data_IF_641935573213
#
_entry.id   IF_641935573213
#
_cell.length_a   1.000
_cell.length_b   1.000
_cell.length_c   1.000
_cell.angle_alpha   90.00
_cell.angle_beta   90.00
_cell.angle_gamma   90.00
#
_symmetry.space_group_name_H-M   'P 1'
#
loop_
_entity.id
_entity.type
_entity.pdbx_description
1 polymer ?
#
# COMPACT_ATOMS: atom_id res chain seq x y z
N UNK A 1 1.13 -14.64 -2.56
CA UNK A 1 0.00 -13.46 -1.99
C UNK A 1 0.37 -12.91 -0.78
N UNK A 2 0.94 -13.43 0.23
CA UNK A 2 1.35 -12.93 1.73
C UNK A 2 1.94 -11.78 1.69
N UNK A 3 3.19 -11.89 0.25
CA UNK A 3 3.81 -10.69 -0.10
C UNK A 3 3.64 -9.54 -0.57
N UNK A 4 1.86 -9.35 -1.17
CA UNK A 4 1.49 -8.56 -1.83
C UNK A 4 0.92 -7.59 -0.62
N UNK A 5 0.64 -8.22 0.83
CA UNK A 5 0.00 -7.48 2.01
C UNK A 5 0.41 -6.49 2.15
N UNK A 6 2.08 -6.45 2.87
CA UNK A 6 2.15 -5.87 3.49
C UNK A 6 3.67 -4.53 2.80
N UNK A 7 4.58 -5.10 2.07
CA UNK A 7 5.68 -4.01 1.37
C UNK A 7 5.08 -2.58 0.87
N UNK A 8 3.91 -2.68 -0.11
CA UNK A 8 3.55 -1.73 -0.92
C UNK A 8 2.84 -0.55 0.35
N UNK A 9 2.76 -0.52 1.62
CA UNK A 9 2.56 -0.06 2.61
C UNK A 9 3.54 1.10 3.12
N UNK A 10 5.41 0.30 2.87
CA UNK A 10 6.07 0.76 3.01
C UNK A 10 6.41 2.16 1.77
N UNK A 11 6.09 1.86 0.85
CA UNK A 11 6.16 2.54 -0.45
C UNK A 11 5.30 3.82 0.20
N UNK A 12 4.17 3.85 0.05
CA UNK A 12 3.08 4.68 0.29
C UNK A 12 3.70 5.81 1.47
N UNK A 13 3.98 4.74 2.40
CA UNK A 13 4.71 5.84 3.42
C UNK A 13 6.00 6.32 3.22
N UNK A 14 6.64 6.34 2.47
CA UNK A 14 7.57 6.84 1.93
C UNK A 14 7.28 8.42 0.73
N UNK A 15 6.12 8.04 -0.01
CA UNK A 15 5.72 8.76 -0.85
C UNK A 15 5.11 10.36 0.16
N UNK A 16 4.28 9.45 1.13
CA UNK A 16 3.65 10.50 2.18
C UNK A 16 4.39 11.35 3.22
N UNK A 17 6.23 10.76 3.08
CA UNK A 17 6.47 11.51 4.42
C UNK A 17 7.48 12.57 3.79
N UNK A 18 7.71 12.16 1.99
CA UNK A 18 8.60 13.11 1.13
C UNK A 18 8.69 14.63 1.59
N UNK A 19 6.72 15.25 1.62
CA UNK A 19 6.83 16.90 1.78
C UNK A 19 7.18 17.06 3.20
N UNK A 20 7.97 16.51 4.52
CA UNK A 20 8.01 16.69 5.37
C UNK A 20 9.69 16.40 6.07
N UNK A 21 9.98 15.88 4.91
CA UNK A 21 11.72 15.52 5.32
C UNK A 21 12.52 16.74 4.52
N UNK A 22 13.05 17.46 5.74
CA UNK A 22 14.19 18.43 6.00
C UNK A 22 15.93 18.01 5.69
N UNK A 23 16.30 18.53 4.66
CA UNK A 23 17.68 18.66 4.31
C UNK A 23 18.67 17.04 3.54
N UNK A 24 19.66 17.02 2.66
CA UNK A 24 20.01 16.70 1.75
C UNK A 24 20.04 14.93 1.86
N UNK A 25 20.90 15.04 3.59
CA UNK A 25 21.09 13.89 3.80
C UNK A 25 19.99 12.77 4.00
N UNK A 26 18.84 13.51 4.69
CA UNK A 26 17.65 12.61 4.60
C UNK A 26 16.99 12.16 3.81
N UNK A 27 16.91 13.51 2.60
CA UNK A 27 16.08 13.24 1.41
C UNK A 27 16.90 12.28 0.54
N UNK A 28 18.62 12.39 0.17
CA UNK A 28 19.10 11.37 -0.14
C UNK A 28 18.40 9.70 0.40
N UNK A 29 18.38 9.61 1.42
CA UNK A 29 18.04 8.71 2.59
C UNK A 29 16.73 7.85 1.84
N UNK A 30 15.57 8.88 2.45
CA UNK A 30 14.53 8.46 1.92
C UNK A 30 14.61 8.10 -0.17
N UNK A 31 14.75 8.85 -0.63
CA UNK A 31 15.12 8.62 -2.05
C UNK A 31 15.42 7.07 -2.28
N UNK A 32 16.50 6.69 -1.94
CA UNK A 32 17.32 5.70 -1.98
C UNK A 32 16.17 4.42 -1.45
N UNK A 33 15.60 4.30 -0.16
CA UNK A 33 14.89 3.44 0.41
C UNK A 33 13.12 3.77 -0.71
N UNK A 34 12.95 4.57 -1.34
CA UNK A 34 11.39 4.85 -2.01
C UNK A 34 12.12 4.13 -3.41
N UNK A 35 13.23 3.92 -3.88
CA UNK A 35 13.46 3.37 -5.00
C UNK A 35 13.61 1.80 -5.18
N UNK A 36 14.21 1.56 -4.15
CA UNK A 36 14.64 -0.16 -3.68
C UNK A 36 13.19 -0.60 -3.47
N UNK A 37 11.75 0.15 -2.70
CA UNK A 37 10.58 -0.15 -2.24
C UNK A 37 9.57 -0.76 -3.72
N UNK A 38 9.67 0.75 -4.64
CA UNK A 38 8.88 0.24 -5.83
C UNK A 38 9.31 -0.52 -6.48
N UNK A 39 10.83 -0.83 -6.22
CA UNK A 39 11.67 -2.04 -7.44
C UNK A 39 10.45 -3.61 -6.76
N UNK A 40 10.48 -3.84 -5.74
CA UNK A 40 10.06 -4.82 -4.76
C UNK A 40 8.36 -5.12 -5.50
N UNK A 41 7.77 -3.55 -5.26
CA UNK A 41 6.06 -3.77 -5.49
C UNK A 41 5.88 -4.44 -6.97
N UNK A 42 6.77 -3.27 -7.94
CA UNK A 42 6.84 -3.78 -9.26
C UNK A 42 7.49 -5.29 -9.52
N UNK A 43 7.95 -5.94 -8.87
CA UNK A 43 8.19 -7.15 -8.79
C UNK A 43 6.85 -8.18 -8.70
N UNK A 44 6.48 -7.36 -7.55
CA UNK A 44 5.95 -8.70 -6.67
C UNK A 44 4.11 -8.71 -7.45
N UNK A 45 4.01 -7.07 -8.20
CA UNK A 45 3.09 -6.68 -8.99
C UNK A 45 3.06 -7.54 -10.20
N UNK A 46 4.20 -7.69 -10.55
CA UNK A 46 4.48 -8.46 -12.22
C UNK A 46 4.36 -10.49 -12.09
N UNK A 47 4.46 -10.08 -11.03
CA UNK A 47 4.62 -12.09 -10.45
C UNK A 47 3.11 -12.64 -10.32
N UNK A 48 2.32 -11.68 -9.69
CA UNK A 48 1.12 -11.98 -9.09
C UNK A 48 0.14 -11.78 -10.39
N UNK A 49 0.36 -10.72 -11.09
CA UNK A 49 -0.11 -10.54 -13.06
C UNK A 49 -0.15 -11.68 -13.99
N UNK A 50 1.36 -12.21 -13.41
CA UNK A 50 1.43 -13.45 -14.65
C UNK A 50 0.66 -14.54 -14.00
N UNK A 51 0.27 -14.86 -12.64
CA UNK A 51 -0.75 -16.05 -12.33
C UNK A 51 -2.28 -15.10 -12.08
N UNK A 52 -2.59 -14.01 -13.10
CA UNK A 52 -3.77 -13.20 -12.37
C UNK A 52 -5.06 -14.13 -12.22
N UNK A 53 -4.84 -14.91 -13.49
CA UNK A 53 -5.99 -16.00 -13.24
C UNK A 53 -5.98 -17.32 -13.35
N UNK A 54 -4.76 -17.42 -12.21
CA UNK A 54 -4.84 -18.65 -11.40
C UNK A 54 -5.94 -18.89 -10.22
N UNK A 55 -6.75 -19.67 -10.29
CA UNK A 55 -7.86 -19.99 -8.97
C UNK A 55 -6.48 -20.43 -7.34
N UNK A 56 -6.88 -20.03 -6.41
CA UNK A 56 -6.59 -19.83 -5.43
C UNK A 56 -7.08 -20.69 -4.50
N UNK A 57 -7.13 -22.21 -4.88
CA UNK A 57 -7.31 -23.36 -3.68
C UNK A 57 -7.19 -23.00 -1.96
N UNK A 58 -8.15 -22.93 -1.52
CA UNK A 58 -9.97 -23.96 -1.43
C UNK A 58 -10.76 -22.90 -1.68
N UNK A 59 -10.09 -21.06 -2.49
CA UNK A 59 -10.94 -20.36 -2.51
C UNK A 59 -11.49 -20.15 -3.74
N UNK A 60 -12.32 -20.22 -4.30
CA UNK A 60 -12.72 -19.87 -5.80
C UNK A 60 -13.03 -18.16 -6.05
N UNK A 61 -11.87 -18.09 -6.18
CA UNK A 61 -11.28 -16.52 -6.51
C UNK A 61 -10.07 -16.75 -6.88
N UNK A 62 -10.00 -15.86 -7.84
CA UNK A 62 -8.71 -15.62 -9.01
C UNK A 62 -7.30 -14.76 -8.00
N UNK A 63 -6.13 -15.33 -8.38
CA UNK A 63 -5.20 -14.75 -8.20
C UNK A 63 -5.48 -12.84 -8.01
N UNK A 64 -5.97 -12.64 -9.15
CA UNK A 64 -6.03 -10.85 -9.36
C UNK A 64 -7.51 -10.43 -8.61
N UNK A 65 -8.67 -11.39 -8.12
CA UNK A 65 -9.85 -11.35 -7.40
C UNK A 65 -8.81 -10.44 -5.74
N UNK A 66 -8.23 -11.64 -4.62
CA UNK A 66 -8.04 -11.29 -3.76
C UNK A 66 -6.87 -10.45 -3.82
N UNK A 67 -5.99 -9.63 -4.97
CA UNK A 67 -5.74 -8.92 -4.73
C UNK A 67 -6.37 -7.40 -4.95
N UNK A 68 -7.09 -7.64 -5.76
CA UNK A 68 -8.23 -6.15 -5.74
C UNK A 68 -8.95 -6.55 -4.24
N UNK A 69 -9.12 -7.19 -3.67
CA UNK A 69 -9.83 -7.26 -2.49
C UNK A 69 -9.13 -6.85 -1.20
N UNK A 70 -7.55 -6.97 -1.33
CA UNK A 70 -6.40 -6.55 -0.41
C UNK A 70 -6.65 -5.10 -0.68
N UNK A 71 -6.66 -4.92 -1.48
CA UNK A 71 -5.90 -2.96 -2.19
C UNK A 71 -7.54 -2.39 -1.49
N UNK A 72 -8.81 -3.14 -1.60
CA UNK A 72 -10.23 -2.63 -1.11
C UNK A 72 -10.21 -2.45 0.29
N UNK A 73 -9.93 -3.23 0.68
CA UNK A 73 -9.26 -3.68 2.36
C UNK A 73 -8.28 -2.35 2.84
N UNK A 74 -7.23 -1.89 2.48
CA UNK A 74 -6.64 -1.14 2.92
C UNK A 74 -7.33 0.11 2.87
N UNK A 75 -8.08 0.12 1.36
CA UNK A 75 -8.62 1.74 1.48
C UNK A 75 -9.37 2.07 2.46
N UNK A 76 -10.40 1.14 2.54
CA UNK A 76 -11.45 1.13 3.96
C UNK A 76 -10.88 1.44 4.89
N UNK A 77 -10.04 0.69 5.19
CA UNK A 77 -9.03 0.49 6.76
C UNK A 77 -8.64 2.01 6.97
N UNK A 78 -8.15 2.81 5.88
CA UNK A 78 -7.53 3.83 6.01
C UNK A 78 -8.16 4.90 5.76
N UNK A 79 -9.40 4.79 5.38
CA UNK A 79 -10.38 5.80 5.56
C UNK A 79 -10.02 7.08 4.21
N UNK A 80 -9.56 6.83 3.26
CA UNK A 80 -8.47 7.88 2.70
C UNK A 80 -9.21 7.96 1.39
N UNK A 81 -9.99 7.04 0.35
CA UNK A 81 -10.64 6.99 -0.96
C UNK A 81 -9.55 5.74 -1.55
N UNK A 82 -9.10 5.97 -2.54
CA UNK A 82 -9.02 4.71 -3.45
C UNK A 82 -6.77 5.29 -3.43
N UNK A 83 -6.20 4.28 -2.70
CA UNK A 83 -4.75 5.17 -2.88
C UNK A 83 -3.90 3.40 -3.12
N UNK A 84 -5.20 2.32 -3.18
CA UNK A 84 -4.22 1.25 -3.78
C UNK A 84 -5.38 0.69 -4.88
N UNK A 85 -4.92 -0.18 -5.62
CA UNK A 85 -5.35 -1.05 -6.77
C UNK A 85 -5.03 -2.42 -6.79
N UNK A 86 -5.61 -3.06 -7.21
CA UNK A 86 -5.32 -4.77 -8.14
C UNK A 86 -4.47 -4.68 -8.92
N UNK A 87 -3.89 -5.85 -9.03
CA UNK A 87 -2.71 -6.06 -9.96
C UNK A 87 -3.52 -5.58 -11.31
N UNK A 88 -4.81 -5.92 -11.55
CA UNK A 88 -5.86 -5.85 -13.02
C UNK A 88 -6.95 -4.75 -12.61
N UNK A 89 -6.92 -4.00 -12.60
CA UNK A 89 -7.91 -2.67 -12.92
C UNK A 89 -8.59 -2.65 -13.97
N UNK A 90 -10.46 -1.94 -14.28
CA UNK A 90 -10.86 -1.67 -15.34
C UNK A 90 -10.22 -0.58 -16.11
N UNK A 91 -10.67 -0.45 -17.47
CA UNK A 91 -9.59 0.05 -18.45
C UNK A 91 -9.19 1.56 -18.22
N UNK A 92 -10.57 1.98 -17.60
CA UNK A 92 -10.99 3.23 -17.28
C UNK A 92 -9.79 3.96 -16.12
N UNK A 93 -8.90 2.79 -15.39
CA UNK A 93 -8.18 2.79 -14.05
C UNK A 93 -6.71 3.05 -14.75
N UNK A 94 -6.47 2.01 -15.57
CA UNK A 94 -5.10 1.85 -15.89
C UNK A 94 -4.60 3.00 -16.78
N UNK A 95 -3.81 2.90 -17.35
CA UNK A 95 -2.28 3.60 -18.19
C UNK A 95 -3.63 4.04 -19.55
N UNK A 96 -3.35 5.46 -19.77
CA UNK A 96 -4.12 6.22 -20.80
C UNK A 96 -5.38 6.23 -21.19
N UNK A 97 -6.01 5.25 -20.25
CA UNK A 97 -7.82 4.79 -20.01
C UNK A 97 -7.64 3.37 -21.30
N UNK A 98 -6.53 2.54 -21.47
CA UNK A 98 -6.41 1.64 -22.50
C UNK A 98 -5.70 0.11 -22.21
N UNK A 99 -5.31 0.17 -20.99
CA UNK A 99 -4.34 -1.15 -20.09
C UNK A 99 -5.49 -1.51 -18.84
N UNK A 100 -5.66 -2.65 -18.62
CA UNK A 100 -5.73 -3.77 -17.77
C UNK A 100 -5.00 -3.52 -16.65
N UNK A 101 -3.76 -3.55 -17.31
CA UNK A 101 -2.58 -4.22 -16.22
C UNK A 101 -2.12 -3.08 -15.29
N UNK A 102 -1.95 -3.20 -14.10
CA UNK A 102 -1.91 -2.34 -13.12
C UNK A 102 -0.28 -2.75 -12.37
N UNK A 103 0.80 -2.94 -13.01
CA UNK A 103 2.14 -3.43 -12.52
C UNK A 103 2.71 -2.43 -11.91
N UNK A 104 2.57 -0.54 -12.27
CA UNK A 104 2.91 0.28 -11.86
C UNK A 104 1.91 0.96 -11.03
N UNK A 105 1.70 0.77 -9.72
CA UNK A 105 0.36 1.82 -9.46
C UNK A 105 0.47 2.91 -9.16
N UNK A 106 0.18 4.33 -9.51
CA UNK A 106 0.10 5.37 -9.69
C UNK A 106 -1.07 6.30 -9.74
N UNK A 107 -1.41 7.27 -9.51
CA UNK A 107 -2.25 8.39 -9.48
C UNK A 107 -2.77 8.83 -11.40
N UNK A 108 -3.59 9.28 -11.36
CA UNK A 108 -3.70 9.92 -12.76
C UNK A 108 -2.62 11.13 -13.19
N UNK A 109 -1.75 11.41 -12.92
CA UNK A 109 -0.86 11.83 -13.18
C UNK A 109 0.43 10.91 -13.25
N UNK A 110 0.19 9.82 -12.87
CA UNK A 110 1.36 8.47 -12.67
C UNK A 110 2.45 9.20 -11.73
N UNK A 111 1.88 9.67 -10.53
CA UNK A 111 2.75 9.58 -9.04
C UNK A 111 2.41 8.55 -8.51
N UNK A 112 3.51 8.08 -8.06
CA UNK A 112 2.74 6.92 -6.52
C UNK A 112 1.93 7.36 -5.72
N UNK A 113 1.54 6.84 -5.03
CA UNK A 113 0.52 7.08 -3.63
C UNK A 113 0.92 7.72 -2.97
N UNK A 114 0.31 8.15 -1.52
CA UNK A 114 1.27 8.85 -0.64
C UNK A 114 0.08 8.38 0.95
N UNK A 115 0.41 7.92 1.61
CA UNK A 115 -0.50 7.89 2.94
C UNK A 115 0.07 8.41 3.85
N UNK A 116 -0.15 8.91 5.12
CA UNK A 116 -0.51 9.14 6.11
C UNK A 116 0.03 8.40 7.51
N UNK A 117 1.12 8.95 8.24
CA UNK A 117 0.97 7.50 9.54
C UNK A 117 0.17 7.06 9.92
N UNK A 118 -0.81 7.94 10.20
CA UNK A 118 -2.17 7.46 11.01
C UNK A 118 -3.13 6.61 9.78
N UNK A 119 -2.81 6.78 8.19
CA UNK A 119 -3.59 5.79 7.58
C UNK A 119 -2.67 4.95 7.16
N UNK A 120 -1.53 4.39 7.84
CA UNK A 120 -0.75 3.59 7.40
C UNK A 120 -1.09 2.76 9.25
N UNK A 121 -1.26 3.38 9.92
CA UNK A 121 -1.43 2.63 11.46
C UNK A 121 -3.07 1.97 11.26
N UNK A 122 -4.06 2.70 11.06
CA UNK A 122 -5.07 1.87 10.40
C UNK A 122 -5.19 0.45 10.03
N UNK A 123 -4.37 0.53 8.67
CA UNK A 123 -4.21 -0.76 7.89
C UNK A 123 -3.55 -1.31 8.55
N UNK A 124 -2.42 -1.24 9.39
CA UNK A 124 -1.20 -1.96 10.18
C UNK A 124 -1.94 -2.84 11.14
N UNK A 125 -2.81 -2.09 11.78
CA UNK A 125 -4.01 -2.67 13.02
C UNK A 125 -4.71 -3.16 12.51
N UNK A 126 -5.59 -2.97 11.42
CA UNK A 126 -6.92 -3.91 10.89
C UNK A 126 -7.69 -3.49 11.92
N UNK A 127 -7.64 -2.19 12.40
CA UNK A 127 -9.20 -1.51 13.63
C UNK A 127 -10.17 -0.69 12.41
N UNK A 128 -8.92 -0.18 11.30
CA UNK A 128 -9.47 1.21 11.03
C UNK A 128 -8.97 2.56 11.65
N UNK A 129 -8.44 2.22 12.83
CA UNK A 129 -8.12 3.63 14.21
C UNK A 129 -7.19 3.71 14.23
N UNK A 130 -6.30 4.24 14.36
CA UNK A 130 -4.62 4.46 14.50
C UNK A 130 -4.34 4.43 15.67
N UNK A 131 -5.28 4.39 16.92
CA UNK A 131 -5.47 4.96 18.59
C UNK A 131 -5.80 3.25 19.21
N UNK A 132 -5.93 2.44 17.96
CA UNK A 132 -6.65 1.07 18.64
C UNK A 132 -5.68 0.22 18.10
N UNK A 133 -4.74 -0.53 18.46
CA UNK A 133 -3.49 -1.89 18.45
C UNK A 133 -4.38 -3.43 17.94
N UNK A 134 -3.44 -3.97 16.85
CA UNK A 134 -4.18 -5.03 16.57
C UNK A 134 -3.10 -5.64 15.29
N UNK A 135 -3.92 -6.41 14.54
CA UNK A 135 -3.39 -7.11 13.12
C UNK A 135 -1.87 -7.30 13.56
N UNK A 136 -1.07 -6.97 12.65
CA UNK A 136 0.03 -6.65 12.73
C UNK A 136 1.01 -6.30 14.16
N UNK A 137 0.41 -5.36 14.38
CA UNK A 137 0.75 -4.83 15.56
C UNK A 137 0.41 -5.17 16.66
N UNK A 138 -0.36 -6.05 17.75
CA UNK A 138 -1.16 -6.76 18.45
C UNK A 138 -0.86 -5.25 20.00
N UNK A 139 0.07 -5.31 19.69
CA UNK A 139 0.68 -4.25 21.28
C UNK A 139 1.07 -2.78 20.82
N UNK A 140 0.64 -2.51 19.71
CA UNK A 140 1.12 -1.15 19.06
C UNK A 140 2.45 -0.93 18.51
N UNK A 141 2.64 -0.02 17.30
CA UNK A 141 3.97 -0.23 16.69
C UNK A 141 4.46 0.84 18.04
N UNK A 142 6.42 0.28 17.58
CA UNK A 142 7.00 1.48 18.54
C UNK A 142 7.47 2.64 18.13
N UNK A 143 7.38 3.02 16.91
CA UNK A 143 7.41 4.65 16.51
C UNK A 143 7.32 5.67 17.36
N UNK A 144 8.20 6.85 17.25
CA UNK A 144 7.58 8.21 18.08
C UNK A 144 6.13 8.31 17.83
N UNK A 145 5.92 8.61 16.40
CA UNK A 145 4.73 8.64 16.02
C UNK A 145 3.46 7.73 16.31
N UNK A 146 3.57 6.61 16.32
CA UNK A 146 2.71 5.46 16.57
C UNK A 146 2.61 5.76 17.95
N UNK A 147 3.64 5.43 18.93
CA UNK A 147 3.15 5.86 20.38
C UNK A 147 2.38 7.77 20.82
N UNK A 148 2.23 8.40 20.16
CA UNK A 148 1.94 9.61 20.00
C UNK A 148 0.66 9.53 19.92
N UNK A 149 0.11 8.90 18.82
CA UNK A 149 -0.83 8.10 18.32
C UNK A 149 -1.87 7.34 19.30
N UNK A 150 -0.55 6.94 20.37
CA UNK A 150 -2.06 6.07 21.00
C UNK A 150 -2.12 6.73 22.58
N UNK A 151 -1.79 7.86 23.01
CA UNK A 151 -1.97 8.56 23.90
C UNK A 151 -2.58 9.51 23.58
N UNK A 152 -2.78 10.26 22.65
CA UNK A 152 -4.69 11.17 22.26
C UNK A 152 -5.77 10.31 21.43
N UNK A 153 -6.61 10.19 22.22
CA UNK A 153 -7.82 9.47 21.48
C UNK A 153 -8.40 10.63 20.34
#
# INVERSE_FOLDING_TARGET
MASYVIPYMGLLGYVGTNPNINGCVTKRLLAGLLGVESGQDAYIRGYLYERSKEVVHPYNHTVADFTIQVSNLRNRLAMCGIKDEGVVVPPQLGAENRTESNLLSADYNSLSYGRTPAEILKVLYSTGDEHIPGGFFPEGANGKIARELLEEP
#
